data_IF_376302606825
#
_entry.id   IF_376302606825
#
_cell.length_a   1.000
_cell.length_b   1.000
_cell.length_c   1.000
_cell.angle_alpha   90.00
_cell.angle_beta   90.00
_cell.angle_gamma   90.00
#
_symmetry.space_group_name_H-M   'P 1'
#
loop_
_entity.id
_entity.type
_entity.pdbx_description
1 polymer ?
#
# COMPACT_ATOMS: atom_id res chain seq x y z
N UNK A 1 66.48 -51.99 3.55
CA UNK A 1 65.47 -52.06 4.38
C UNK A 1 65.12 -50.87 5.35
N UNK A 2 64.29 -50.08 4.56
CA UNK A 2 63.80 -49.16 5.17
C UNK A 2 62.33 -48.37 4.79
N UNK A 3 61.58 -48.96 5.79
CA UNK A 3 60.33 -48.57 5.67
C UNK A 3 59.98 -46.75 5.96
N UNK A 4 59.10 -46.41 4.80
CA UNK A 4 59.61 -45.06 4.77
C UNK A 4 57.82 -44.71 5.30
N UNK A 5 57.67 -44.19 6.63
CA UNK A 5 56.14 -43.83 7.26
C UNK A 5 55.83 -42.23 5.93
N UNK A 6 54.41 -43.07 5.46
CA UNK A 6 53.62 -42.11 4.93
C UNK A 6 53.13 -41.30 5.96
N UNK A 7 53.56 -39.70 6.54
CA UNK A 7 52.85 -39.21 6.94
C UNK A 7 51.20 -38.79 6.05
N UNK A 8 50.41 -39.30 6.86
CA UNK A 8 48.78 -39.04 6.21
C UNK A 8 48.29 -37.50 6.89
N UNK A 9 48.95 -36.59 6.10
CA UNK A 9 48.13 -35.35 6.83
C UNK A 9 46.66 -35.54 6.37
N UNK A 10 45.94 -35.17 7.73
CA UNK A 10 44.36 -34.64 7.72
C UNK A 10 44.31 -33.73 7.41
N UNK A 11 44.05 -33.14 6.08
CA UNK A 11 43.33 -31.65 5.89
C UNK A 11 42.37 -31.47 6.60
N UNK A 12 41.49 -30.95 7.81
CA UNK A 12 40.28 -31.17 8.50
C UNK A 12 39.92 -29.78 7.64
N UNK A 13 39.22 -30.06 6.78
CA UNK A 13 38.22 -29.05 6.08
C UNK A 13 37.07 -28.59 6.70
N UNK A 14 37.39 -27.52 7.28
CA UNK A 14 35.91 -26.99 8.51
C UNK A 14 35.42 -26.50 7.32
N UNK A 15 34.12 -26.63 7.22
CA UNK A 15 32.67 -26.64 7.10
C UNK A 15 32.13 -25.42 7.37
N UNK A 16 32.63 -24.34 7.07
CA UNK A 16 31.99 -23.27 7.49
C UNK A 16 30.40 -23.15 7.25
N UNK A 17 29.51 -23.74 7.75
CA UNK A 17 28.08 -24.02 7.25
C UNK A 17 27.27 -22.48 7.50
N UNK A 18 27.50 -21.47 6.33
CA UNK A 18 26.83 -20.43 6.67
C UNK A 18 25.92 -20.76 6.61
N UNK A 19 25.15 -20.18 7.25
CA UNK A 19 23.33 -19.85 7.65
C UNK A 19 23.33 -18.97 6.86
N UNK A 20 22.15 -18.98 5.84
CA UNK A 20 21.26 -18.04 5.54
C UNK A 20 20.57 -17.09 5.67
N UNK A 21 21.05 -15.90 6.02
CA UNK A 21 20.49 -14.68 6.60
C UNK A 21 19.11 -14.60 5.68
N UNK A 22 17.81 -15.15 6.55
CA UNK A 22 16.90 -15.04 5.76
C UNK A 22 16.66 -13.49 6.34
N UNK A 23 16.49 -12.53 5.07
CA UNK A 23 15.98 -11.24 5.02
C UNK A 23 14.44 -11.49 5.34
N UNK A 24 14.31 -11.42 6.44
CA UNK A 24 12.61 -11.54 6.33
C UNK A 24 12.26 -10.05 5.80
N UNK A 25 11.83 -9.92 4.82
CA UNK A 25 11.07 -9.23 4.18
C UNK A 25 9.83 -8.54 5.13
N UNK A 26 9.58 -7.42 5.31
CA UNK A 26 9.18 -6.93 6.06
C UNK A 26 7.65 -7.49 5.58
N UNK A 27 6.46 -8.16 6.57
CA UNK A 27 5.48 -8.64 5.79
C UNK A 27 4.79 -7.20 5.68
N UNK A 28 4.83 -6.50 4.27
CA UNK A 28 3.75 -5.67 3.43
C UNK A 28 2.72 -6.33 4.11
N UNK A 29 1.79 -6.44 5.02
CA UNK A 29 0.49 -6.22 5.09
C UNK A 29 -0.50 -5.92 3.86
N UNK A 30 -0.47 -7.27 3.09
CA UNK A 30 -1.39 -6.73 1.73
C UNK A 30 -2.34 -6.12 2.32
N UNK A 31 -2.28 -4.92 1.56
CA UNK A 31 -4.00 -4.13 2.22
C UNK A 31 -5.12 -4.95 1.19
N UNK A 32 -5.90 -5.30 2.75
CA UNK A 32 -7.31 -6.23 2.27
C UNK A 32 -7.68 -6.28 0.82
N UNK A 33 -7.74 -7.13 0.00
CA UNK A 33 -7.86 -7.28 -1.04
C UNK A 33 -8.74 -6.19 -1.54
N UNK A 34 -8.24 -5.17 -2.34
CA UNK A 34 -9.53 -4.28 -2.98
C UNK A 34 -10.55 -5.01 -3.62
N UNK A 35 -11.77 -4.22 -3.71
CA UNK A 35 -13.05 -5.05 -3.65
C UNK A 35 -13.14 -3.64 -4.86
N UNK A 36 -13.02 -3.33 -5.73
CA UNK A 36 -13.10 -2.27 -6.97
C UNK A 36 -14.80 -2.09 -7.01
N UNK A 37 -15.97 -3.31 -7.05
CA UNK A 37 -17.02 -3.28 -7.42
C UNK A 37 -17.82 -2.81 -5.95
N UNK A 38 -17.27 -3.12 -4.88
CA UNK A 38 -17.81 -2.66 -3.83
C UNK A 38 -17.38 -0.73 -3.69
N UNK A 39 -16.30 -0.60 -4.06
CA UNK A 39 -15.31 0.53 -3.76
C UNK A 39 -15.93 1.36 -5.15
N UNK A 40 -16.65 1.21 -6.15
CA UNK A 40 -17.34 1.91 -7.35
C UNK A 40 -18.89 2.50 -6.39
N UNK A 41 -19.36 1.33 -6.03
CA UNK A 41 -20.46 1.35 -5.15
C UNK A 41 -20.57 2.15 -3.86
N UNK A 42 -19.90 1.80 -3.45
CA UNK A 42 -19.57 3.46 -2.27
C UNK A 42 -19.30 5.31 -2.85
N UNK A 43 -18.59 4.42 -3.88
CA UNK A 43 -18.27 6.20 -4.69
C UNK A 43 -19.52 6.72 -4.95
N UNK A 44 -20.12 5.91 -5.72
CA UNK A 44 -21.15 6.51 -6.45
C UNK A 44 -22.78 7.02 -5.44
N UNK A 45 -22.55 6.13 -4.45
CA UNK A 45 -23.37 6.40 -3.25
C UNK A 45 -23.21 7.89 -2.56
N UNK A 46 -22.30 8.20 -2.42
CA UNK A 46 -21.79 8.77 -1.08
C UNK A 46 -20.50 10.04 -1.49
N UNK A 47 -19.91 10.17 -2.70
CA UNK A 47 -19.37 10.81 -3.54
C UNK A 47 -19.38 11.36 -4.73
N UNK A 48 -19.85 10.79 -5.70
CA UNK A 48 -20.09 11.07 -6.84
C UNK A 48 -20.97 12.48 -7.27
N UNK A 49 -21.95 12.87 -5.95
CA UNK A 49 -22.16 13.92 -5.72
C UNK A 49 -21.62 15.05 -5.56
N UNK A 50 -21.07 15.22 -5.50
CA UNK A 50 -19.82 16.25 -5.33
C UNK A 50 -18.65 15.83 -6.26
N UNK A 51 -17.84 14.87 -6.26
CA UNK A 51 -16.62 14.93 -7.01
C UNK A 51 -17.22 13.96 -9.01
N UNK A 52 -18.35 14.33 -8.99
CA UNK A 52 -18.99 13.71 -9.95
C UNK A 52 -18.96 11.89 -10.29
N UNK A 53 -19.65 12.27 -11.27
CA UNK A 53 -20.23 10.59 -11.42
C UNK A 53 -18.72 9.79 -12.16
N UNK A 54 -17.64 10.72 -12.41
CA UNK A 54 -16.57 10.17 -13.48
C UNK A 54 -15.27 10.60 -12.46
N UNK A 55 -15.59 11.64 -10.97
CA UNK A 55 -14.74 11.72 -10.57
C UNK A 55 -14.17 13.00 -10.60
N UNK A 56 -14.48 13.89 -11.49
CA UNK A 56 -13.68 15.11 -12.00
C UNK A 56 -13.56 16.58 -11.47
N UNK A 57 -14.34 16.18 -10.58
CA UNK A 57 -14.74 17.68 -9.43
C UNK A 57 -15.87 18.01 -10.12
N UNK A 58 -16.75 17.90 -11.21
CA UNK A 58 -17.80 18.59 -12.00
C UNK A 58 -19.21 18.11 -11.27
N UNK A 59 -19.43 17.85 -10.09
CA UNK A 59 -20.76 17.54 -9.29
C UNK A 59 -20.99 18.99 -8.88
N UNK A 60 -21.72 18.65 -7.95
CA UNK A 60 -22.38 19.68 -6.56
C UNK A 60 -21.35 20.32 -5.82
N UNK A 61 -21.49 21.92 -6.12
CA UNK A 61 -20.62 22.75 -5.50
C UNK A 61 -21.25 24.02 -4.29
N UNK A 62 -20.58 23.58 -3.53
CA UNK A 62 -21.05 24.60 -2.33
C UNK A 62 -19.89 25.62 -2.20
N UNK A 63 -20.47 26.94 -1.63
CA UNK A 63 -19.56 27.66 -1.35
C UNK A 63 -18.23 27.50 -0.70
N UNK A 64 -17.16 27.63 -1.28
CA UNK A 64 -15.85 27.50 -0.63
C UNK A 64 -15.17 26.43 -1.60
N UNK A 65 -14.07 25.88 -1.07
CA UNK A 65 -13.54 25.14 -2.42
C UNK A 65 -14.19 24.44 -3.00
N UNK A 66 -13.98 24.13 -4.60
CA UNK A 66 -14.50 23.35 -5.21
C UNK A 66 -13.94 21.92 -4.76
N UNK A 67 -14.42 21.05 -5.23
CA UNK A 67 -14.61 19.60 -5.28
C UNK A 67 -13.14 18.64 -6.40
N UNK A 68 -12.23 18.42 -5.24
CA UNK A 68 -10.86 18.07 -5.98
C UNK A 68 -11.73 16.97 -7.53
N UNK A 69 -10.67 17.05 -8.44
CA UNK A 69 -10.93 16.72 -9.19
C UNK A 69 -9.60 15.07 -9.05
N UNK A 70 -10.76 14.09 -9.10
CA UNK A 70 -9.56 12.62 -8.45
C UNK A 70 -8.87 12.23 -9.96
N UNK A 71 -9.29 12.70 -11.26
CA UNK A 71 -8.54 11.95 -12.51
C UNK A 71 -7.74 12.41 -12.62
N UNK A 72 -7.03 13.86 -11.91
CA UNK A 72 -5.81 14.80 -12.19
C UNK A 72 -4.16 14.12 -11.58
N UNK A 73 -3.36 14.16 -12.62
CA UNK A 73 -2.00 13.79 -12.06
C UNK A 73 -1.70 13.92 -10.44
N UNK A 74 -2.17 15.21 -10.12
CA UNK A 74 -1.73 15.50 -8.85
C UNK A 74 -2.69 14.69 -7.68
N UNK A 75 -3.93 14.33 -7.65
CA UNK A 75 -4.73 13.10 -6.77
C UNK A 75 -4.19 11.73 -7.37
N UNK A 76 -4.21 11.51 -8.27
CA UNK A 76 -3.43 10.12 -8.76
C UNK A 76 -2.38 9.53 -8.41
N UNK A 77 -1.12 10.32 -8.25
CA UNK A 77 0.20 10.37 -7.38
C UNK A 77 0.19 9.82 -6.21
N UNK A 78 -1.16 10.34 -5.31
CA UNK A 78 -1.10 10.16 -3.77
C UNK A 78 -1.09 8.87 -4.04
N UNK A 79 -0.46 8.10 -2.63
CA UNK A 79 -0.42 6.84 -2.29
C UNK A 79 -2.27 6.34 -1.88
N UNK A 80 -2.77 5.50 -1.72
CA UNK A 80 -3.99 4.94 -0.90
C UNK A 80 -4.03 5.42 0.55
N UNK A 81 -3.10 5.52 1.05
CA UNK A 81 -3.38 5.64 2.54
C UNK A 81 -3.09 7.08 2.74
N UNK A 82 -2.69 7.60 1.87
CA UNK A 82 -3.09 9.31 2.03
C UNK A 82 -4.48 10.08 1.67
N UNK A 83 -4.92 9.13 0.29
CA UNK A 83 -6.24 9.23 -0.30
C UNK A 83 -7.35 9.23 0.90
N UNK A 84 -7.07 7.23 1.44
CA UNK A 84 -7.96 7.28 2.89
C UNK A 84 -8.18 8.19 3.55
N UNK A 85 -6.84 8.51 4.22
CA UNK A 85 -6.80 9.93 5.31
C UNK A 85 -7.31 11.14 4.90
N UNK A 86 -7.42 11.62 3.76
CA UNK A 86 -8.18 12.68 3.28
C UNK A 86 -9.63 12.14 3.28
N UNK A 87 -10.07 11.40 3.41
CA UNK A 87 -11.17 10.45 3.29
C UNK A 87 -11.77 10.75 4.71
N UNK A 88 -10.88 9.91 5.56
CA UNK A 88 -11.69 9.79 6.81
C UNK A 88 -11.65 11.01 7.52
N UNK A 89 -10.42 12.51 7.46
CA UNK A 89 -10.49 13.52 8.29
C UNK A 89 -11.44 14.59 7.59
N UNK A 90 -11.41 14.26 6.14
CA UNK A 90 -12.71 15.22 5.41
C UNK A 90 -11.79 16.35 5.43
N UNK A 91 -12.47 17.37 4.69
CA UNK A 91 -11.84 18.94 4.22
C UNK A 91 -13.27 20.02 4.58
N UNK A 92 -12.90 21.64 4.00
CA UNK A 92 -13.97 22.55 4.90
C UNK A 92 -15.29 21.78 4.27
N UNK A 93 -15.46 21.51 3.27
CA UNK A 93 -16.60 21.30 2.44
C UNK A 93 -16.67 19.59 1.69
N UNK A 94 -15.92 18.63 2.52
CA UNK A 94 -16.03 17.34 2.51
C UNK A 94 -15.95 16.85 3.52
N UNK A 95 -17.49 15.90 4.03
CA UNK A 95 -17.54 15.37 5.67
C UNK A 95 -16.36 14.63 5.66
N UNK A 96 -16.13 14.33 6.96
CA UNK A 96 -15.59 13.01 7.40
C UNK A 96 -16.27 11.95 7.25
N UNK A 97 -15.70 10.71 7.10
CA UNK A 97 -16.01 9.65 6.69
C UNK A 97 -15.59 8.29 7.61
N UNK A 98 -14.83 8.73 8.90
CA UNK A 98 -14.03 7.87 9.73
C UNK A 98 -15.40 7.22 10.28
N UNK A 99 -15.19 5.80 10.44
CA UNK A 99 -16.27 4.75 11.02
C UNK A 99 -17.76 4.90 10.37
N UNK A 100 -17.73 5.68 9.50
CA UNK A 100 -19.19 5.67 8.58
C UNK A 100 -18.79 4.18 7.47
N UNK A 101 -17.79 4.53 6.93
CA UNK A 101 -17.56 3.41 5.94
C UNK A 101 -16.31 2.45 6.23
N UNK A 102 -16.18 0.98 6.26
CA UNK A 102 -15.21 0.33 6.88
C UNK A 102 -14.02 0.29 6.02
N UNK A 103 -12.80 -0.08 6.54
CA UNK A 103 -11.67 -0.33 5.74
C UNK A 103 -11.75 -1.61 4.83
#
# INVERSE_FOLDING_TARGET
>A
MNMGFVKVLIVAIAFAAALPIQSEAGENASPKAAHPAKGKTLFIKHCAGCHGAQGQGDGYKLLGPDPANLTAPATRKKSDRALLATIHQGKPNMPSWKGLLSE
#
